data_IF_143273430662
#
_entry.id   IF_143273430662
#
_cell.length_a   1.000
_cell.length_b   1.000
_cell.length_c   1.000
_cell.angle_alpha   90.00
_cell.angle_beta   90.00
_cell.angle_gamma   90.00
#
_symmetry.space_group_name_H-M   'P 1'
#
loop_
_entity.id
_entity.type
_entity.pdbx_description
1 polymer ?
#
# COMPACT_ATOMS: atom_id res chain seq x y z
N UNK A 1 -11.59 -4.20 -4.74
CA UNK A 1 -10.74 -4.76 -5.29
C UNK A 1 -11.01 -7.12 -5.49
N UNK A 2 -11.40 -7.23 -4.13
CA UNK A 2 -11.95 -8.83 -4.61
C UNK A 2 -13.18 -8.93 -5.91
N UNK A 3 -14.03 -8.28 -5.61
CA UNK A 3 -15.44 -8.03 -6.92
C UNK A 3 -14.92 -7.71 -7.96
N UNK A 4 -13.51 -7.20 -8.17
CA UNK A 4 -12.51 -6.73 -9.76
C UNK A 4 -11.61 -8.21 -9.76
N UNK A 5 -12.10 -8.88 -9.44
CA UNK A 5 -10.63 -9.96 -9.27
C UNK A 5 -9.40 -10.07 -9.35
N UNK A 6 -9.36 -8.92 -8.83
CA UNK A 6 -7.32 -8.17 -8.27
C UNK A 6 -6.79 -8.81 -7.42
N UNK A 7 -7.98 -9.46 -6.19
CA UNK A 7 -7.67 -9.88 -5.07
C UNK A 7 -8.29 -11.73 -5.03
N UNK A 8 -7.13 -12.47 -4.17
CA UNK A 8 -7.66 -13.82 -4.11
C UNK A 8 -7.23 -14.58 -3.01
N UNK A 9 -8.21 -15.49 -1.73
CA UNK A 9 -7.09 -16.25 -1.04
C UNK A 9 -6.62 -17.30 -2.10
N UNK A 10 -5.55 -17.83 -1.94
CA UNK A 10 -5.03 -18.87 -2.68
C UNK A 10 -3.94 -19.53 -1.82
N UNK A 11 -4.17 -20.85 -1.87
CA UNK A 11 -3.71 -21.79 -0.63
C UNK A 11 -2.27 -22.64 -1.98
N UNK A 12 -1.12 -22.18 -1.06
CA UNK A 12 0.08 -22.86 -1.41
C UNK A 12 0.97 -23.94 -1.09
N UNK A 13 1.64 -25.24 -1.58
CA UNK A 13 1.84 -26.43 -1.06
C UNK A 13 3.31 -26.45 -1.13
N UNK A 14 4.27 -26.42 -0.39
CA UNK A 14 5.56 -26.34 -0.46
C UNK A 14 6.48 -27.23 0.44
N UNK A 15 7.32 -28.44 -0.09
CA UNK A 15 8.19 -29.22 1.04
C UNK A 15 6.90 -29.70 2.17
N UNK A 16 5.82 -29.86 2.05
CA UNK A 16 4.92 -30.28 3.03
C UNK A 16 4.26 -29.88 3.59
N UNK A 17 4.19 -28.36 3.42
CA UNK A 17 3.58 -27.01 4.08
C UNK A 17 2.34 -26.38 3.38
N UNK A 18 1.81 -26.00 4.05
CA UNK A 18 0.43 -25.67 3.69
C UNK A 18 0.76 -23.94 3.94
N UNK A 19 0.38 -22.89 3.23
CA UNK A 19 0.34 -21.72 3.38
C UNK A 19 -0.53 -20.80 2.91
N UNK A 20 -1.29 -20.50 3.44
CA UNK A 20 -2.61 -19.26 3.27
C UNK A 20 -2.34 -17.81 2.99
N UNK A 21 -2.32 -17.40 1.51
CA UNK A 21 -1.72 -16.51 0.93
C UNK A 21 -2.82 -15.40 0.69
N UNK A 22 -2.62 -14.12 0.38
CA UNK A 22 -3.44 -13.13 -0.32
C UNK A 22 -2.67 -13.19 -1.71
N UNK A 23 -3.31 -13.45 -2.87
CA UNK A 23 -3.20 -13.43 -4.18
C UNK A 23 -2.80 -11.80 -4.54
N UNK A 24 -2.06 -11.16 -5.08
CA UNK A 24 -2.63 -9.73 -5.42
C UNK A 24 -1.87 -9.93 -7.35
N UNK A 25 -3.13 -9.58 -7.76
CA UNK A 25 -2.88 -10.20 -9.50
C UNK A 25 -2.89 -8.48 -9.91
N UNK A 26 -2.18 -8.40 -11.13
CA UNK A 26 -1.76 -7.35 -12.47
C UNK A 26 -2.06 -8.28 -13.94
N UNK A 27 -3.27 -7.60 -14.52
CA UNK A 27 -3.38 -7.72 -15.80
C UNK A 27 -3.09 -6.33 -16.41
N UNK A 28 -3.13 -7.15 -17.59
CA UNK A 28 -2.56 -6.09 -19.42
C UNK A 28 -4.41 -5.84 -19.39
N UNK A 29 -3.99 -4.99 -20.94
CA UNK A 29 -5.19 -3.95 -21.27
C UNK A 29 -6.30 -5.08 -21.61
N UNK A 30 -6.24 -6.16 -22.00
CA UNK A 30 -6.87 -7.37 -22.01
C UNK A 30 -7.92 -7.76 -21.09
N UNK A 31 -7.59 -7.73 -19.96
CA UNK A 31 -7.75 -8.46 -18.60
C UNK A 31 -7.41 -9.37 -18.00
N UNK A 32 -5.88 -9.73 -19.00
CA UNK A 32 -5.61 -11.20 -18.67
C UNK A 32 -4.41 -11.09 -17.80
N UNK A 33 -4.09 -12.01 -16.26
CA UNK A 33 -3.19 -12.14 -15.84
C UNK A 33 -1.86 -12.22 -16.34
N UNK A 34 -1.15 -11.11 -15.67
CA UNK A 34 0.56 -11.15 -16.28
C UNK A 34 1.75 -11.64 -14.89
N UNK A 35 0.95 -10.88 -13.68
CA UNK A 35 1.58 -10.68 -12.55
C UNK A 35 0.76 -11.54 -11.42
N UNK A 36 1.39 -12.32 -10.55
CA UNK A 36 0.83 -12.77 -9.06
C UNK A 36 1.66 -12.17 -8.07
N UNK A 37 1.15 -11.49 -6.80
CA UNK A 37 2.24 -11.73 -5.46
C UNK A 37 1.44 -12.40 -5.06
N UNK A 38 2.04 -13.49 -4.09
CA UNK A 38 1.24 -13.90 -2.53
C UNK A 38 1.97 -13.30 -1.44
N UNK A 39 1.32 -12.96 -0.30
CA UNK A 39 1.50 -12.27 0.85
C UNK A 39 0.92 -12.99 1.64
N UNK A 40 1.40 -13.00 2.74
CA UNK A 40 0.82 -13.92 4.25
C UNK A 40 -0.20 -12.58 4.65
N UNK A 41 -1.15 -12.90 5.11
CA UNK A 41 -2.33 -12.26 5.57
C UNK A 41 -1.66 -11.85 6.85
N UNK A 42 -0.84 -12.62 7.35
CA UNK A 42 -0.55 -12.04 9.07
C UNK A 42 0.37 -11.59 9.60
N UNK A 43 0.80 -10.39 10.37
CA UNK A 43 2.15 -9.73 10.82
C UNK A 43 3.25 -10.87 11.39
N UNK A 44 2.45 -11.61 11.66
CA UNK A 44 3.52 -13.00 11.98
C UNK A 44 4.04 -14.08 11.35
N UNK A 45 3.94 -14.28 9.93
CA UNK A 45 4.11 -14.80 8.80
C UNK A 45 4.62 -13.59 7.97
N UNK A 46 6.32 -13.95 7.31
CA UNK A 46 6.90 -13.23 6.86
C UNK A 46 6.99 -13.37 4.91
N UNK A 47 5.68 -14.44 4.78
CA UNK A 47 6.09 -15.03 3.44
C UNK A 47 5.38 -13.90 2.56
N UNK A 48 6.20 -13.88 1.42
CA UNK A 48 6.34 -12.73 0.28
C UNK A 48 7.17 -14.60 -0.66
N UNK A 49 6.70 -13.94 -1.84
CA UNK A 49 6.61 -14.85 -3.07
C UNK A 49 5.76 -14.22 -4.62
N UNK A 50 6.66 -14.38 -5.32
CA UNK A 50 5.72 -13.67 -6.81
C UNK A 50 6.12 -15.23 -7.35
N UNK A 51 4.64 -15.45 -8.05
CA UNK A 51 4.23 -16.60 -9.14
C UNK A 51 5.02 -16.85 -9.97
N UNK A 52 5.52 -18.08 -10.31
CA UNK A 52 6.77 -17.68 -11.23
C UNK A 52 5.89 -18.08 -12.46
N UNK A 53 7.40 -17.15 -13.37
CA UNK A 53 6.93 -16.83 -14.69
C UNK A 53 5.67 -15.41 -15.00
N UNK A 54 5.77 -14.51 -13.66
CA UNK A 54 5.06 -13.45 -13.69
C UNK A 54 5.86 -12.49 -14.15
N UNK A 55 5.26 -11.44 -15.03
CA UNK A 55 5.67 -10.20 -15.46
C UNK A 55 5.73 -9.15 -14.35
N UNK A 56 6.81 -8.83 -14.03
CA UNK A 56 7.08 -7.89 -13.16
C UNK A 56 6.46 -6.14 -13.87
N UNK A 57 6.38 -6.02 -14.74
CA UNK A 57 5.91 -5.02 -15.80
C UNK A 57 4.02 -4.90 -15.27
N UNK A 58 3.33 -5.87 -14.93
CA UNK A 58 2.24 -5.83 -14.67
C UNK A 58 1.91 -5.62 -13.18
N UNK A 59 2.78 -4.90 -12.43
CA UNK A 59 2.47 -4.99 -11.23
C UNK A 59 0.87 -4.56 -10.59
N UNK A 60 0.35 -4.40 -9.27
CA UNK A 60 -0.76 -4.80 -9.12
C UNK A 60 -1.36 -2.62 -8.96
N UNK A 61 -2.18 -2.98 -9.91
CA UNK A 61 -3.16 -1.36 -9.54
C UNK A 61 -4.55 -1.41 -9.31
N UNK A 62 -4.44 -0.15 -8.82
CA UNK A 62 -5.71 0.07 -8.47
C UNK A 62 -6.23 1.36 -9.35
N UNK A 63 -6.86 1.55 -10.49
CA UNK A 63 -7.56 2.40 -11.49
C UNK A 63 -7.93 4.03 -10.41
N UNK A 64 -7.86 4.86 -11.00
CA UNK A 64 -8.46 5.92 -11.13
C UNK A 64 -9.19 6.94 -12.04
N UNK A 65 -9.40 7.83 -12.12
CA UNK A 65 -9.42 8.69 -13.18
C UNK A 65 -9.09 10.49 -13.00
N UNK A 66 -8.06 11.07 -12.26
CA UNK A 66 -7.04 11.89 -12.28
C UNK A 66 -5.82 11.32 -13.08
N UNK A 67 -4.98 13.21 -13.07
CA UNK A 67 -3.69 12.64 -13.54
C UNK A 67 -2.83 12.63 -12.80
N UNK A 68 -3.36 12.01 -11.07
CA UNK A 68 -2.44 11.79 -9.94
C UNK A 68 -2.01 9.68 -9.87
N UNK A 69 -0.71 9.66 -10.11
CA UNK A 69 -0.50 8.13 -9.33
C UNK A 69 0.33 8.02 -8.20
N UNK A 70 -0.15 7.63 -7.13
CA UNK A 70 0.47 6.95 -6.03
C UNK A 70 1.63 5.50 -6.08
N UNK A 71 2.68 5.37 -6.09
CA UNK A 71 3.72 4.44 -6.53
C UNK A 71 3.96 3.65 -5.29
N UNK A 72 3.80 2.34 -5.03
CA UNK A 72 4.24 1.78 -3.77
C UNK A 72 4.96 0.53 -3.80
N UNK A 73 5.92 -0.03 -2.76
CA UNK A 73 6.82 -1.31 -2.80
C UNK A 73 6.00 -2.22 -2.85
N UNK A 74 4.92 -2.34 -2.39
CA UNK A 74 3.71 -3.51 -2.07
C UNK A 74 2.60 -3.53 -2.65
N UNK A 75 1.48 -3.83 -2.88
CA UNK A 75 -0.29 -3.88 -3.05
C UNK A 75 -1.05 -3.80 -1.32
N UNK A 76 -0.04 -4.40 -0.06
CA UNK A 76 -0.85 -3.99 1.03
C UNK A 76 -0.71 -2.32 1.35
N UNK A 77 0.34 -1.50 0.78
CA UNK A 77 0.42 -0.51 1.50
C UNK A 77 -0.42 0.52 0.51
N UNK A 78 -0.19 0.28 -0.75
CA UNK A 78 -1.43 0.75 -1.98
C UNK A 78 -2.79 0.44 -1.03
N UNK A 79 -3.03 -0.28 -1.03
CA UNK A 79 -4.28 -1.05 -0.47
C UNK A 79 -4.68 -0.10 1.10
N UNK A 80 -3.60 0.26 2.10
CA UNK A 80 -3.58 0.72 3.23
C UNK A 80 -3.75 2.12 3.39
N UNK A 81 -2.76 2.87 2.55
CA UNK A 81 -3.37 3.85 2.19
C UNK A 81 -4.38 4.72 1.59
N UNK A 82 -4.72 3.52 0.07
CA UNK A 82 -6.54 4.33 -0.09
C UNK A 82 -7.49 3.51 1.42
N UNK A 83 -7.03 2.84 2.48
CA UNK A 83 -8.03 2.67 3.10
C UNK A 83 -8.00 3.93 4.42
N UNK A 84 -6.79 4.94 4.39
CA UNK A 84 -6.55 5.80 4.81
C UNK A 84 -6.83 7.00 4.20
N UNK A 85 -6.76 7.18 3.11
CA UNK A 85 -7.40 8.41 2.41
C UNK A 85 -9.34 8.14 2.46
N UNK A 86 -9.79 6.98 2.50
CA UNK A 86 -11.58 6.94 3.17
C UNK A 86 -11.46 7.11 4.00
N UNK A 87 -10.84 6.77 5.54
CA UNK A 87 -10.64 6.99 6.50
C UNK A 87 -10.87 8.31 6.94
N UNK A 88 -10.15 9.43 6.32
CA UNK A 88 -9.98 11.11 6.31
C UNK A 88 -11.28 11.28 5.59
N UNK A 89 -11.98 10.94 4.60
CA UNK A 89 -13.01 11.41 3.83
C UNK A 89 -12.40 11.82 2.61
N UNK A 90 -11.19 11.38 1.90
CA UNK A 90 -10.83 11.77 0.52
C UNK A 90 -11.55 10.45 -0.08
N UNK A 91 -12.32 10.59 -1.41
CA UNK A 91 -12.11 9.85 -2.83
C UNK A 91 -11.16 9.24 -2.78
N UNK A 92 -10.68 7.44 -2.20
CA UNK A 92 -9.36 6.98 -2.40
C UNK A 92 -9.07 6.20 -4.09
N UNK A 93 -10.80 6.74 -4.80
CA UNK A 93 -11.13 5.97 -6.17
C UNK A 93 -10.64 7.24 -7.10
N UNK A 94 -10.42 8.35 -6.69
CA UNK A 94 -9.67 9.81 -7.48
C UNK A 94 -8.42 9.11 -8.43
N UNK A 95 -7.76 9.27 -7.32
CA UNK A 95 -5.88 9.19 -7.33
C UNK A 95 -5.40 7.34 -7.97
N UNK A 96 -5.04 7.22 -9.26
CA UNK A 96 -4.15 5.71 -9.88
C UNK A 96 -2.93 5.97 -8.39
N UNK A 97 -3.27 4.38 -8.11
CA UNK A 97 -2.17 3.59 -7.54
C UNK A 97 -1.42 2.42 -7.88
N UNK A 98 -0.33 2.37 -7.71
CA UNK A 98 0.61 1.09 -8.77
C UNK A 98 1.22 0.79 -7.61
N UNK A 99 1.51 -0.90 -7.72
CA UNK A 99 2.55 -1.23 -6.60
C UNK A 99 3.22 -2.51 -7.32
N UNK A 100 4.95 -2.10 -6.85
CA UNK A 100 5.81 -2.79 -7.53
C UNK A 100 6.01 -3.93 -7.08
N UNK A 101 5.94 -4.67 -6.00
CA UNK A 101 6.34 -5.93 -5.24
C UNK A 101 7.86 -5.83 -4.84
N UNK A 102 8.47 -4.69 -5.04
CA UNK A 102 10.19 -4.35 -5.12
C UNK A 102 10.58 -2.67 -5.75
N UNK A 103 11.33 -2.22 -5.04
CA UNK A 103 12.25 -1.35 -5.56
C UNK A 103 12.40 -0.87 -6.72
N UNK A 104 11.50 -1.02 -7.95
CA UNK A 104 11.66 -0.49 -8.98
C UNK A 104 10.76 -0.11 -9.25
N UNK A 105 10.69 0.35 -10.85
CA UNK A 105 10.19 1.02 -11.83
C UNK A 105 9.04 1.31 -13.01
N UNK A 106 9.17 -0.39 -13.49
CA UNK A 106 9.06 -0.91 -14.30
C UNK A 106 7.35 -0.84 -14.79
N UNK A 107 6.52 -1.74 -13.55
CA UNK A 107 5.02 -1.14 -13.94
C UNK A 107 4.77 -0.09 -13.69
N UNK A 108 5.37 0.70 -13.22
CA UNK A 108 5.06 2.68 -13.28
C UNK A 108 5.22 2.95 -14.70
N UNK A 109 6.61 2.55 -14.91
CA UNK A 109 6.59 3.12 -16.29
C UNK A 109 5.89 2.75 -17.81
N UNK A 110 5.60 1.35 -17.11
CA UNK A 110 4.35 0.57 -18.25
C UNK A 110 2.99 1.06 -17.91
N UNK A 111 2.86 1.83 -17.06
CA UNK A 111 1.22 2.58 -16.35
C UNK A 111 0.77 3.21 -17.17
N UNK A 112 2.19 4.52 -16.87
CA UNK A 112 2.16 5.35 -17.67
C UNK A 112 2.01 5.98 -19.65
N UNK A 113 2.84 5.05 -19.63
CA UNK A 113 2.49 4.50 -21.06
C UNK A 113 0.90 4.48 -21.51
N UNK A 114 0.42 3.74 -20.63
CA UNK A 114 -1.18 3.47 -21.09
C UNK A 114 -2.32 4.34 -20.15
N UNK A 115 -1.40 5.32 -19.60
CA UNK A 115 -2.17 6.72 -18.88
C UNK A 115 -1.67 7.59 -19.04
N UNK A 116 -1.29 8.32 -20.56
CA UNK A 116 -0.38 9.72 -20.67
C UNK A 116 -1.66 11.10 -20.34
N UNK A 117 -2.62 10.66 -19.63
CA UNK A 117 -3.19 12.06 -18.64
C UNK A 117 -2.86 11.98 -17.70
N UNK A 118 -1.86 11.06 -16.86
CA UNK A 118 -1.04 11.40 -15.85
C UNK A 118 0.00 12.53 -15.78
N UNK A 119 0.04 13.36 -15.01
CA UNK A 119 0.74 14.36 -15.07
C UNK A 119 1.69 14.56 -13.43
N UNK A 120 1.25 14.12 -12.57
CA UNK A 120 1.41 13.83 -11.01
C UNK A 120 1.74 12.75 -10.93
N UNK A 121 3.57 12.19 -10.17
CA UNK A 121 3.31 10.92 -9.40
C UNK A 121 3.66 11.19 -8.07
N UNK A 122 3.19 10.35 -6.96
CA UNK A 122 4.10 10.54 -5.73
C UNK A 122 4.51 9.41 -5.22
N UNK A 123 5.49 9.31 -5.14
CA UNK A 123 6.36 8.17 -4.71
C UNK A 123 6.06 8.11 -2.96
N UNK A 124 5.36 6.28 -2.43
CA UNK A 124 4.97 6.11 -1.43
C UNK A 124 5.88 4.97 -0.50
N UNK A 125 7.18 5.19 -0.67
CA UNK A 125 7.85 3.76 -0.12
C UNK A 125 8.25 3.59 0.79
N UNK A 126 8.87 2.58 1.47
CA UNK A 126 8.85 2.35 2.74
C UNK A 126 9.63 3.33 3.66
N UNK A 127 9.04 3.18 5.42
CA UNK A 127 10.29 4.28 5.55
C UNK A 127 11.10 3.32 6.66
N UNK A 128 11.96 3.18 5.61
CA UNK A 128 13.04 1.82 6.46
C UNK A 128 14.35 2.67 7.55
N UNK A 129 13.66 3.02 8.26
CA UNK A 129 14.94 4.16 9.18
C UNK A 129 15.90 3.05 9.85
N UNK A 130 15.72 1.85 10.16
CA UNK A 130 16.32 0.82 10.83
C UNK A 130 16.79 -0.40 9.55
N UNK A 131 16.60 -0.15 8.78
CA UNK A 131 17.12 -0.52 7.56
C UNK A 131 18.94 -0.51 7.67
N UNK A 132 19.47 -1.56 6.54
CA UNK A 132 20.97 -1.82 6.86
C UNK A 132 21.45 -2.04 5.01
N UNK A 133 22.45 -1.54 5.14
CA UNK A 133 22.43 -1.70 3.64
C UNK A 133 23.79 -3.49 3.62
N UNK A 134 24.20 -3.86 2.27
CA UNK A 134 25.25 -4.95 2.19
C UNK A 134 26.28 -4.88 3.55
N UNK A 135 27.02 -3.64 3.88
CA UNK A 135 27.58 -4.14 4.30
C UNK A 135 27.30 -3.42 5.93
N UNK A 136 26.02 -3.59 6.43
CA UNK A 136 25.50 -3.60 7.86
C UNK A 136 25.65 -2.03 7.90
N UNK A 137 25.48 -0.64 7.22
CA UNK A 137 25.31 0.44 7.66
C UNK A 137 24.14 1.12 7.63
N UNK A 138 23.82 1.39 8.08
CA UNK A 138 22.32 2.14 8.65
C UNK A 138 21.65 2.94 7.10
N UNK A 139 20.34 2.32 6.81
CA UNK A 139 20.55 2.83 5.18
C UNK A 139 18.81 2.91 5.29
N UNK A 140 17.97 3.73 5.02
CA UNK A 140 16.26 3.92 4.43
C UNK A 140 16.36 3.64 3.10
N UNK A 141 16.54 2.37 2.70
CA UNK A 141 16.23 2.09 1.29
C UNK A 141 15.25 2.53 0.76
N UNK A 142 13.89 2.34 1.13
CA UNK A 142 12.81 2.62 0.83
C UNK A 142 12.97 4.39 0.37
N UNK A 143 13.62 5.52 0.82
CA UNK A 143 13.52 6.70 0.97
C UNK A 143 14.88 6.90 -0.02
N UNK A 144 15.88 6.27 0.07
CA UNK A 144 16.86 6.65 -1.01
C UNK A 144 16.09 6.30 -2.35
N UNK A 145 15.48 5.52 -2.91
CA UNK A 145 14.91 4.84 -3.85
C UNK A 145 13.91 6.05 -4.61
N UNK A 146 13.22 6.49 -3.07
CA UNK A 146 12.38 7.73 -3.58
C UNK A 146 12.56 8.57 -4.48
N UNK A 147 13.53 9.35 -3.40
CA UNK A 147 14.39 10.68 -4.21
C UNK A 147 14.84 9.78 -5.51
N UNK A 148 15.65 8.88 -5.55
CA UNK A 148 16.48 8.64 -7.07
C UNK A 148 15.52 8.67 -8.10
N UNK A 149 13.87 7.70 -7.83
CA UNK A 149 12.83 7.11 -8.62
C UNK A 149 11.95 9.11 -8.92
N UNK A 150 12.46 9.84 -7.80
CA UNK A 150 11.83 11.40 -8.37
C UNK A 150 12.37 12.13 -9.00
N UNK A 151 13.85 12.24 -9.07
CA UNK A 151 14.76 12.97 -10.02
C UNK A 151 14.58 12.41 -11.07
N UNK A 152 14.44 11.13 -11.32
CA UNK A 152 14.52 10.29 -12.72
C UNK A 152 12.86 10.83 -13.32
N UNK A 153 12.20 10.92 -12.77
CA UNK A 153 10.58 10.90 -13.27
C UNK A 153 10.39 12.83 -12.96
N UNK A 154 10.98 13.56 -12.32
CA UNK A 154 11.16 14.90 -12.93
C UNK A 154 11.45 14.91 -13.77
N UNK A 155 12.80 14.95 -14.50
CA UNK A 155 14.09 15.01 -15.54
C UNK A 155 13.14 14.65 -16.79
N UNK A 156 12.49 13.63 -16.63
CA UNK A 156 10.84 12.86 -17.88
C UNK A 156 9.87 13.83 -17.89
N UNK A 157 9.89 14.71 -17.23
CA UNK A 157 8.97 15.71 -17.53
C UNK A 157 7.72 16.02 -16.33
N UNK A 158 8.06 14.73 -15.24
CA UNK A 158 6.25 14.76 -14.26
C UNK A 158 6.80 15.86 -13.20
N UNK A 159 5.40 16.31 -13.06
CA UNK A 159 5.58 16.71 -11.06
C UNK A 159 5.25 15.92 -10.04
N UNK A 160 6.52 15.89 -9.68
CA UNK A 160 6.86 14.35 -8.60
C UNK A 160 6.43 14.90 -6.71
N UNK A 161 5.74 13.97 -6.12
CA UNK A 161 5.99 14.22 -4.46
C UNK A 161 6.47 13.08 -3.74
N UNK A 162 7.04 13.53 -2.74
CA UNK A 162 7.06 12.00 -1.62
C UNK A 162 6.27 12.01 -0.86
N UNK A 163 5.91 10.95 -0.12
CA UNK A 163 4.96 10.71 0.67
C UNK A 163 5.38 9.84 1.87
N UNK A 164 6.16 10.03 2.46
CA UNK A 164 6.60 8.85 3.52
C UNK A 164 5.47 8.62 4.30
N UNK A 165 5.39 7.23 4.82
CA UNK A 165 4.53 6.46 5.82
C UNK A 165 5.04 7.58 7.12
N UNK A 166 4.45 7.69 8.50
CA UNK A 166 5.12 7.73 9.49
C UNK A 166 5.25 6.52 10.40
N UNK A 167 5.36 5.48 10.09
CA UNK A 167 5.77 4.63 10.56
C UNK A 167 6.79 4.02 9.29
N UNK A 168 7.09 2.56 9.65
CA UNK A 168 8.12 2.08 8.89
C UNK A 168 7.19 1.82 7.23
N UNK A 169 5.71 1.43 7.25
CA UNK A 169 4.82 1.04 6.28
C UNK A 169 3.45 1.73 5.70
N UNK A 170 2.87 2.12 4.66
CA UNK A 170 1.33 2.65 5.37
C UNK A 170 0.46 1.73 5.72
N UNK A 171 1.05 0.58 5.90
CA UNK A 171 0.42 -0.81 6.71
C UNK A 171 0.58 -0.53 8.36
N UNK A 172 1.45 -0.76 8.33
CA UNK A 172 1.51 -0.24 10.09
C UNK A 172 1.21 1.65 10.49
N UNK A 173 0.83 2.53 9.28
CA UNK A 173 0.22 3.65 9.63
C UNK A 173 -1.36 3.31 10.07
N UNK A 174 -1.69 2.05 8.79
CA UNK A 174 -3.10 2.26 9.09
C UNK A 174 -3.35 1.39 10.38
N UNK A 175 -2.56 0.33 10.96
CA UNK A 175 -3.01 -0.18 12.03
C UNK A 175 -2.52 0.93 13.15
N UNK A 176 -1.82 1.01 13.29
CA UNK A 176 -1.85 2.24 14.29
C UNK A 176 -3.08 3.43 14.32
N UNK A 177 -3.18 4.14 13.04
CA UNK A 177 -4.52 4.89 13.26
C UNK A 177 -6.16 4.29 13.76
N UNK A 178 -6.00 2.70 13.54
CA UNK A 178 -6.92 1.98 14.19
C UNK A 178 -6.68 1.53 15.32
N UNK A 179 -5.66 1.44 16.05
CA UNK A 179 -5.74 1.46 17.51
C UNK A 179 -5.76 2.69 18.31
N UNK A 180 -5.32 3.83 17.80
CA UNK A 180 -5.61 4.87 18.46
C UNK A 180 -7.03 5.32 18.14
N UNK A 181 -7.76 4.83 17.18
CA UNK A 181 -8.98 5.32 17.30
C UNK A 181 -10.02 3.99 17.98
N UNK A 182 -9.24 2.68 18.61
CA UNK A 182 -10.31 2.46 19.31
C UNK A 182 -9.81 2.76 20.91
N UNK A 183 -8.99 3.10 21.40
CA UNK A 183 -8.72 3.96 22.46
C UNK A 183 -9.62 4.81 23.16
N UNK A 184 -9.72 5.68 21.22
CA UNK A 184 -10.78 6.32 22.03
C UNK A 184 -11.86 6.71 21.90
N UNK A 185 -12.36 5.15 21.39
CA UNK A 185 -14.21 4.91 21.55
C UNK A 185 -14.17 4.14 22.83
N UNK A 186 -13.37 3.79 23.86
CA UNK A 186 -13.35 3.17 24.56
C UNK A 186 -12.47 4.00 25.92
N UNK A 187 -13.10 5.60 25.50
CA UNK A 187 -12.57 6.36 26.74
C UNK A 187 -13.32 6.31 27.95
N UNK A 188 -13.10 6.70 29.38
CA UNK A 188 -13.28 6.13 30.43
C UNK A 188 -14.38 6.21 30.88
N UNK A 189 -15.27 5.16 31.75
CA UNK A 189 -16.52 4.90 32.09
C UNK A 189 -17.30 6.18 32.12
N UNK A 190 -18.38 6.90 32.65
CA UNK A 190 -19.11 8.13 32.97
C UNK A 190 -19.37 7.47 33.88
N UNK A 191 -18.66 7.56 35.59
CA UNK A 191 -18.60 8.10 36.64
C UNK A 191 -20.10 8.26 36.99
N UNK A 192 -20.97 7.55 37.79
CA UNK A 192 -22.02 7.62 37.80
C UNK A 192 -22.54 9.17 38.47
N UNK A 193 -22.49 10.63 38.15
CA UNK A 193 -22.66 11.47 38.28
C UNK A 193 -23.91 12.46 38.05
N UNK A 194 -24.81 11.82 37.20
CA UNK A 194 -25.66 12.53 36.96
C UNK A 194 -27.26 11.96 37.38
N UNK A 195 -27.64 10.99 38.09
CA UNK A 195 -28.87 10.77 38.84
C UNK A 195 -29.38 11.60 39.74
N UNK A 196 -28.83 12.51 40.49
CA UNK A 196 -29.37 12.85 41.52
C UNK A 196 -29.42 14.74 41.55
N UNK A 197 -30.45 14.61 40.51
CA UNK A 197 -31.27 16.49 40.15
C UNK A 197 -32.38 16.36 39.62
N UNK A 198 -33.41 15.79 40.09
CA UNK A 198 -34.53 15.28 40.03
C UNK A 198 -35.11 15.60 41.57
N UNK A 199 -35.18 15.88 42.24
CA UNK A 199 -36.20 15.71 43.48
C UNK A 199 -37.11 17.52 43.90
N UNK A 200 -37.96 17.22 43.82
CA UNK A 200 -39.47 18.05 44.19
C UNK A 200 -39.79 19.13 43.60
N UNK A 201 -40.76 19.50 43.63
CA UNK A 201 -41.80 19.69 44.28
C UNK A 201 -43.11 18.64 43.92
#
# INVERSE_FOLDING_TARGET
MINQNKIYQAVTQKNGYTFRNCAFVGYDGEGKPRYCALRAPSSERKFRQDVENSDKTYGFCMEGRSDRVYEFEAPIDAMSHATLCKLYGIDWREDHRVAEGCLSDKALSRYLNSHPEIREIVFCYDNDVDGKDANGQPRNHGQVQANQSAEAFAKAGYQIFIQTPQTKDFNEDLLTFREMSARSRDGPERTEAEELETTYP
#
